data_IF_951147979032
#
_entry.id   IF_951147979032
#
_cell.length_a   1.000
_cell.length_b   1.000
_cell.length_c   1.000
_cell.angle_alpha   90.00
_cell.angle_beta   90.00
_cell.angle_gamma   90.00
#
_symmetry.space_group_name_H-M   'P 1'
#
loop_
_entity.id
_entity.type
_entity.pdbx_description
1 polymer ?
#
# COMPACT_ATOMS: atom_id res chain seq x y z
N UNK A 1 3.59 4.01 7.98
CA UNK A 1 2.74 4.65 8.89
C UNK A 1 1.53 5.32 8.69
N UNK A 2 1.63 6.84 8.07
CA UNK A 2 0.60 7.45 7.83
C UNK A 2 -1.00 7.02 7.58
N UNK A 3 -0.68 5.86 6.40
CA UNK A 3 -1.99 5.19 6.25
C UNK A 3 -2.64 4.66 7.08
N UNK A 4 -2.17 4.03 8.45
CA UNK A 4 -2.85 3.34 9.35
C UNK A 4 -3.67 4.14 10.38
N UNK A 5 -3.75 5.96 9.90
CA UNK A 5 -4.47 6.86 10.88
C UNK A 5 -5.77 6.71 9.79
N UNK A 6 -5.75 6.47 8.88
CA UNK A 6 -7.39 6.24 8.46
C UNK A 6 -7.87 5.22 8.94
N UNK A 7 -7.82 4.38 10.21
CA UNK A 7 -8.74 3.94 10.83
C UNK A 7 -9.30 4.20 11.80
N UNK A 8 -8.82 5.83 11.90
CA UNK A 8 -9.48 6.87 13.07
C UNK A 8 -10.91 6.78 12.35
N UNK A 9 -10.98 7.11 11.20
CA UNK A 9 -12.16 7.41 10.37
C UNK A 9 -13.28 6.37 10.73
N UNK A 10 -13.16 5.07 10.96
CA UNK A 10 -14.29 4.37 10.81
C UNK A 10 -15.22 4.15 12.41
N UNK A 11 -16.60 4.12 12.23
CA UNK A 11 -17.23 4.16 13.27
C UNK A 11 -18.53 3.35 12.88
N UNK A 12 -19.45 2.69 13.91
CA UNK A 12 -20.17 2.01 13.91
C UNK A 12 -21.23 2.34 13.46
N UNK A 13 -21.43 3.79 13.95
CA UNK A 13 -22.91 5.11 13.41
C UNK A 13 -22.84 5.33 12.26
N UNK A 14 -21.71 5.04 11.76
CA UNK A 14 -21.61 5.47 10.04
C UNK A 14 -22.36 4.82 8.87
N UNK A 15 -22.72 5.12 7.93
CA UNK A 15 -22.87 4.06 7.25
C UNK A 15 -22.10 2.99 6.31
N UNK A 16 -22.43 2.09 6.44
CA UNK A 16 -21.33 0.39 6.30
C UNK A 16 -20.39 1.11 4.98
N UNK A 17 -21.26 1.72 4.08
CA UNK A 17 -20.45 1.30 2.77
C UNK A 17 -19.28 2.62 2.85
N UNK A 18 -19.34 3.44 3.63
CA UNK A 18 -18.66 4.88 4.30
C UNK A 18 -17.41 3.88 4.86
N UNK A 19 -17.90 3.02 6.29
CA UNK A 19 -17.30 2.46 6.99
C UNK A 19 -16.15 1.55 6.72
N UNK A 20 -16.60 0.98 6.12
CA UNK A 20 -15.85 -0.30 4.54
C UNK A 20 -14.48 0.23 4.22
N UNK A 21 -15.52 1.74 3.27
CA UNK A 21 -14.36 2.21 2.51
C UNK A 21 -12.66 2.64 3.09
N UNK A 22 -13.17 3.47 4.63
CA UNK A 22 -12.46 3.63 5.35
C UNK A 22 -11.26 2.09 6.15
N UNK A 23 -12.26 1.03 6.11
CA UNK A 23 -11.59 -0.13 6.48
C UNK A 23 -10.64 -0.28 5.58
N UNK A 24 -10.57 -0.90 4.68
CA UNK A 24 -10.04 -0.96 3.25
C UNK A 24 -9.30 0.28 2.76
N UNK A 25 -9.09 1.34 2.93
CA UNK A 25 -8.10 2.88 2.99
C UNK A 25 -6.55 1.38 3.48
N UNK A 26 -7.56 1.40 5.25
CA UNK A 26 -5.92 0.80 6.20
C UNK A 26 -6.17 -0.55 5.54
N UNK A 27 -6.57 -1.55 5.14
CA UNK A 27 -5.95 -2.68 4.52
C UNK A 27 -4.86 -2.44 3.36
N UNK A 28 -5.56 -1.74 2.21
CA UNK A 28 -5.35 -1.56 1.05
C UNK A 28 -3.72 -0.53 0.89
N UNK A 29 -3.89 0.31 1.57
CA UNK A 29 -3.03 1.62 1.28
C UNK A 29 -1.89 0.96 2.14
N UNK A 30 -2.38 1.18 3.93
CA UNK A 30 -1.18 0.34 5.03
C UNK A 30 -0.90 -0.68 5.50
N UNK A 31 -1.46 -1.88 5.29
CA UNK A 31 -1.33 -3.26 4.73
C UNK A 31 -0.14 -3.70 3.93
N UNK A 32 -0.96 -3.13 2.44
CA UNK A 32 -0.45 -4.13 1.01
C UNK A 32 0.81 -3.15 0.77
N UNK A 33 0.50 -2.14 0.38
CA UNK A 33 1.32 -0.84 0.03
C UNK A 33 2.93 -0.56 0.82
N UNK A 34 2.48 0.02 2.33
CA UNK A 34 3.45 0.17 3.33
C UNK A 34 4.68 -1.01 3.25
N UNK A 35 4.16 -2.30 3.38
CA UNK A 35 4.59 -3.32 3.59
C UNK A 35 5.22 -3.88 2.64
N UNK A 36 4.22 -3.89 1.61
CA UNK A 36 5.19 -4.14 0.14
C UNK A 36 6.46 -2.84 -0.52
N UNK A 37 6.19 -1.78 -0.05
CA UNK A 37 7.46 -1.01 -0.39
C UNK A 37 8.80 -1.22 0.89
N UNK A 38 8.51 -1.29 2.14
CA UNK A 38 9.02 -1.17 3.29
C UNK A 38 9.92 -2.85 2.83
N UNK A 39 9.39 -4.18 2.61
CA UNK A 39 10.15 -5.33 2.19
C UNK A 39 10.95 -5.09 0.85
N UNK A 40 10.29 -4.33 -0.11
CA UNK A 40 11.32 -3.57 -1.53
C UNK A 40 12.47 -3.22 -1.02
N UNK A 41 12.56 -2.30 -0.12
CA UNK A 41 13.09 -1.54 0.59
C UNK A 41 14.62 -2.28 0.88
N UNK A 42 14.09 -3.08 2.20
CA UNK A 42 14.73 -4.11 2.42
C UNK A 42 15.72 -5.29 1.81
N UNK A 43 14.62 -6.14 1.17
CA UNK A 43 15.31 -6.70 -0.38
C UNK A 43 16.38 -6.72 -0.93
N UNK A 44 16.15 -5.01 -1.10
CA UNK A 44 17.29 -4.68 -2.15
C UNK A 44 18.35 -4.22 -1.39
N UNK A 45 18.56 -3.49 0.09
CA UNK A 45 19.36 -3.38 1.08
C UNK A 45 20.50 -4.46 1.03
N UNK A 46 19.53 -5.67 1.48
CA UNK A 46 20.79 -7.00 1.73
C UNK A 46 20.79 -7.47 0.26
N UNK A 47 20.63 -7.20 -0.66
CA UNK A 47 21.02 -7.53 -2.12
C UNK A 47 22.32 -6.89 -2.42
N UNK A 48 22.25 -5.70 -2.10
CA UNK A 48 23.36 -5.00 -2.15
C UNK A 48 24.48 -5.31 -1.13
N UNK A 49 24.29 -5.37 0.09
CA UNK A 49 25.40 -5.73 1.23
C UNK A 49 25.72 -7.40 0.98
N UNK A 50 25.08 -8.16 0.31
CA UNK A 50 25.49 -9.55 -0.29
C UNK A 50 26.59 -9.42 -1.36
N UNK A 51 26.44 -7.62 -2.19
CA UNK A 51 27.19 -7.90 -3.36
C UNK A 51 26.71 -8.74 -4.74
N UNK A 52 25.07 -8.86 -3.96
CA UNK A 52 24.68 -9.36 -5.70
C UNK A 52 24.07 -8.63 -6.91
N UNK A 53 23.70 -7.68 -5.96
CA UNK A 53 22.74 -6.27 -6.86
C UNK A 53 24.18 -4.79 -6.70
N UNK A 54 24.14 -4.31 -7.56
CA UNK A 54 24.52 -2.71 -7.44
C UNK A 54 23.96 -1.86 -7.10
N UNK A 55 24.61 -1.03 -6.19
CA UNK A 55 23.48 -0.11 -5.33
C UNK A 55 22.50 0.90 -6.42
N UNK A 56 23.36 1.68 -7.20
CA UNK A 56 22.50 2.78 -8.22
C UNK A 56 21.36 1.63 -8.99
N UNK A 57 21.19 0.29 -8.97
CA UNK A 57 20.68 -0.38 -9.74
C UNK A 57 19.36 -1.01 -9.08
N UNK A 58 20.29 -0.71 -7.96
CA UNK A 58 18.86 -1.35 -6.68
C UNK A 58 18.10 -0.10 -6.50
N UNK A 59 18.78 1.10 -6.17
CA UNK A 59 17.88 2.36 -6.02
C UNK A 59 16.71 2.94 -7.10
N UNK A 60 17.46 2.63 -8.50
CA UNK A 60 16.41 2.83 -9.48
C UNK A 60 15.16 1.53 -9.84
N UNK A 61 15.77 1.06 -9.40
CA UNK A 61 14.24 -0.38 -9.15
C UNK A 61 13.22 0.31 -8.06
N UNK A 62 13.73 0.34 -7.47
CA UNK A 62 12.97 0.03 -5.89
C UNK A 62 12.04 1.83 -6.39
N UNK A 63 12.42 2.60 -6.69
CA UNK A 63 11.96 3.77 -7.38
C UNK A 63 10.76 3.61 -7.91
N UNK A 64 11.28 3.04 -8.82
CA UNK A 64 10.31 2.60 -10.50
C UNK A 64 9.06 1.43 -9.41
N UNK A 65 9.63 0.78 -8.24
CA UNK A 65 8.74 -0.07 -7.67
C UNK A 65 7.74 0.50 -7.15
N UNK A 66 8.02 1.95 -6.15
CA UNK A 66 7.48 2.68 -5.43
C UNK A 66 6.36 3.24 -6.14
N UNK A 67 6.69 3.79 -7.37
CA UNK A 67 5.73 4.81 -8.47
C UNK A 67 4.31 3.74 -8.52
N UNK A 68 4.97 2.42 -9.00
CA UNK A 68 4.14 1.46 -9.71
C UNK A 68 2.67 1.21 -8.37
N UNK A 69 3.29 0.09 -7.33
CA UNK A 69 2.60 0.17 -6.29
C UNK A 69 1.75 1.05 -6.28
N UNK A 70 1.80 2.30 -5.93
CA UNK A 70 1.47 3.80 -5.12
C UNK A 70 -0.18 3.47 -6.35
N UNK A 71 0.36 3.36 -7.83
CA UNK A 71 -0.93 4.08 -8.84
C UNK A 71 -1.45 2.38 -8.82
N UNK A 72 -1.22 1.67 -9.22
CA UNK A 72 -1.66 0.43 -8.95
C UNK A 72 -2.52 0.13 -7.88
N UNK A 73 -2.05 0.70 -6.39
CA UNK A 73 -2.86 0.10 -5.02
C UNK A 73 -3.90 1.41 -5.22
N UNK A 74 -3.64 2.71 -5.65
CA UNK A 74 -4.62 3.49 -5.52
C UNK A 74 -6.20 3.38 -6.29
N UNK A 75 -5.52 2.90 -7.45
CA UNK A 75 -6.83 2.32 -8.30
C UNK A 75 -7.87 0.94 -8.19
N UNK A 76 -6.00 0.02 -7.54
CA UNK A 76 -6.49 -1.56 -7.14
C UNK A 76 -7.57 -1.60 -6.01
N UNK A 77 -7.62 -0.40 -4.36
CA UNK A 77 -8.78 -0.78 -4.21
C UNK A 77 -9.88 -0.95 -4.01
N UNK A 78 -10.36 0.09 -5.41
CA UNK A 78 -11.79 0.00 -5.86
C UNK A 78 -12.37 -1.64 -6.14
N UNK A 79 -11.17 -2.58 -6.19
CA UNK A 79 -12.16 -4.17 -6.47
C UNK A 79 -12.81 -3.89 -4.99
N UNK A 80 -12.33 -3.62 -3.52
CA UNK A 80 -13.04 -4.04 -3.02
C UNK A 80 -14.58 -3.36 -2.41
N UNK A 81 -14.79 -2.40 -3.29
CA UNK A 81 -16.13 -1.76 -3.58
C UNK A 81 -17.35 -2.13 -4.53
N UNK A 82 -16.63 -3.33 -5.21
CA UNK A 82 -17.79 -3.62 -6.55
C UNK A 82 -18.93 -4.08 -5.73
N UNK A 83 -18.90 -4.65 -4.63
CA UNK A 83 -20.19 -5.45 -4.18
C UNK A 83 -20.99 -4.54 -2.96
N UNK A 84 -20.34 -3.43 -2.58
CA UNK A 84 -20.64 -2.72 -1.18
C UNK A 84 -21.79 -1.73 -1.28
N UNK A 85 -22.64 -2.01 -2.20
CA UNK A 85 -24.04 -1.16 -2.57
C UNK A 85 -23.68 0.21 -2.94
N UNK A 86 -22.34 0.94 -3.17
CA UNK A 86 -22.02 1.89 -3.95
C UNK A 86 -22.99 1.65 -5.06
N UNK A 87 -22.73 3.06 -6.27
CA UNK A 87 -23.25 3.07 -7.29
C UNK A 87 -22.78 2.39 -8.21
#
# INVERSE_FOLDING_TARGET
VFFLFFGLMISPEQNFAVSDYWRWMVVHMWVEVTFEVFTTCIVGYMLVQMGLVNRAMAERVIFLAVMMFLVTALIGISHSFYWIAKP
#
